data_IF_117356875261
#
_entry.id   IF_117356875261
#
_cell.length_a   1.000
_cell.length_b   1.000
_cell.length_c   1.000
_cell.angle_alpha   90.00
_cell.angle_beta   90.00
_cell.angle_gamma   90.00
#
_symmetry.space_group_name_H-M   'P 1'
#
loop_
_entity.id
_entity.type
_entity.pdbx_description
1 polymer ?
#
# COMPACT_ATOMS: atom_id res chain seq x y z
N UNK A 1 -4.48 -43.12 47.96
CA UNK A 1 -4.39 -41.92 47.27
C UNK A 1 -3.36 -41.44 46.78
N UNK A 2 -3.41 -41.07 45.83
CA UNK A 2 -2.53 -39.98 45.05
C UNK A 2 -3.13 -39.37 43.49
N UNK A 3 -3.67 -38.22 43.81
CA UNK A 3 -4.32 -37.79 42.68
C UNK A 3 -2.66 -37.25 41.66
N UNK A 4 -2.56 -37.56 40.67
CA UNK A 4 -1.47 -37.19 39.67
C UNK A 4 -1.82 -35.82 38.79
N UNK A 5 -1.45 -34.53 39.28
CA UNK A 5 -2.44 -33.33 38.93
C UNK A 5 -1.12 -32.78 38.54
N UNK A 6 -0.78 -33.98 37.32
CA UNK A 6 0.07 -32.92 36.29
C UNK A 6 -0.80 -31.68 35.51
N UNK A 7 -0.95 -30.74 36.29
CA UNK A 7 -1.20 -29.45 35.77
C UNK A 7 0.19 -29.14 34.05
N UNK A 8 -0.71 -29.41 33.22
CA UNK A 8 -0.32 -29.49 31.93
C UNK A 8 0.31 -27.78 32.15
N UNK A 9 1.01 -27.32 32.18
CA UNK A 9 1.92 -26.02 31.85
C UNK A 9 1.27 -25.70 30.97
N UNK A 10 0.12 -24.64 30.63
CA UNK A 10 -0.40 -23.77 30.03
C UNK A 10 0.76 -22.32 29.39
N UNK A 11 1.85 -23.18 28.62
CA UNK A 11 2.78 -22.01 28.22
C UNK A 11 2.20 -21.82 27.48
N UNK A 12 1.81 -20.42 27.48
CA UNK A 12 1.31 -19.08 26.62
C UNK A 12 1.93 -19.03 25.11
N UNK A 13 1.36 -19.89 24.31
CA UNK A 13 2.05 -19.40 22.94
C UNK A 13 1.93 -18.12 22.31
N UNK A 14 3.55 -18.10 22.18
CA UNK A 14 4.01 -16.46 22.27
C UNK A 14 3.45 -16.39 20.80
N UNK A 15 2.35 -15.69 21.14
CA UNK A 15 1.31 -15.21 19.57
C UNK A 15 2.21 -13.90 19.19
N UNK A 16 3.53 -12.97 19.44
CA UNK A 16 4.32 -12.36 19.24
C UNK A 16 5.10 -12.94 18.48
N UNK A 17 4.90 -13.16 16.60
CA UNK A 17 6.06 -13.48 15.80
C UNK A 17 7.53 -12.83 15.33
N UNK A 18 8.20 -12.64 16.67
CA UNK A 18 9.05 -11.48 17.60
C UNK A 18 10.44 -12.89 17.31
N UNK A 19 11.30 -12.91 16.22
CA UNK A 19 12.45 -13.49 15.64
C UNK A 19 13.35 -13.61 17.20
N UNK A 20 13.45 -14.79 17.73
CA UNK A 20 13.90 -15.71 19.29
C UNK A 20 15.66 -15.19 18.69
N UNK A 21 16.27 -14.40 19.60
CA UNK A 21 17.98 -14.35 19.61
C UNK A 21 18.51 -15.02 21.06
N UNK A 22 19.29 -15.94 20.58
CA UNK A 22 19.92 -16.73 21.48
C UNK A 22 20.34 -15.57 22.66
N UNK A 23 20.73 -15.86 23.86
CA UNK A 23 21.68 -15.33 24.63
C UNK A 23 22.65 -14.93 24.39
N UNK A 24 23.57 -14.07 23.58
CA UNK A 24 25.33 -13.89 23.10
C UNK A 24 24.88 -13.52 21.43
N UNK A 25 23.48 -13.60 21.02
CA UNK A 25 23.54 -13.45 19.29
C UNK A 25 23.84 -11.49 19.32
N UNK A 26 24.23 -11.51 18.40
CA UNK A 26 24.32 -9.94 18.13
C UNK A 26 23.17 -9.91 17.38
N UNK A 27 22.22 -8.84 17.93
CA UNK A 27 20.88 -8.21 17.11
C UNK A 27 21.69 -8.15 15.69
N UNK A 28 20.96 -8.81 14.34
CA UNK A 28 20.75 -8.28 13.33
C UNK A 28 19.89 -8.21 12.79
N UNK A 29 19.74 -6.87 12.11
CA UNK A 29 18.40 -6.34 12.00
C UNK A 29 18.46 -6.79 10.64
N UNK A 30 17.18 -7.74 10.18
CA UNK A 30 16.72 -8.02 8.99
C UNK A 30 17.29 -6.94 7.56
N UNK A 31 17.65 -7.02 6.69
CA UNK A 31 17.59 -5.99 5.71
C UNK A 31 15.93 -5.64 5.56
N UNK A 32 15.91 -4.22 5.64
CA UNK A 32 14.74 -3.62 5.16
C UNK A 32 14.63 -3.11 3.75
N UNK A 33 14.79 -5.00 3.08
CA UNK A 33 14.30 -5.19 1.63
C UNK A 33 12.52 -5.29 1.82
N UNK A 34 11.85 -3.96 1.85
CA UNK A 34 10.77 -3.50 2.03
C UNK A 34 10.35 -4.45 0.66
N UNK A 35 9.70 -5.44 0.83
CA UNK A 35 9.37 -6.55 -0.35
C UNK A 35 7.94 -6.01 -1.09
N UNK A 36 7.95 -5.21 -2.20
CA UNK A 36 7.16 -3.94 -2.94
C UNK A 36 6.59 -5.24 -3.85
N UNK A 37 5.05 -5.65 -3.30
CA UNK A 37 4.17 -6.75 -3.93
C UNK A 37 3.64 -5.90 -5.51
N UNK A 38 4.14 -6.60 -6.55
CA UNK A 38 3.59 -6.07 -7.78
C UNK A 38 2.12 -5.66 -7.92
N UNK A 39 1.80 -4.28 -8.77
CA UNK A 39 0.76 -4.41 -8.98
C UNK A 39 -0.59 -5.57 -9.66
N UNK A 40 0.40 -6.65 -10.26
CA UNK A 40 -0.26 -7.49 -11.14
C UNK A 40 -0.66 -7.55 -12.16
N UNK A 41 -0.36 -6.15 -13.06
CA UNK A 41 -0.96 -5.60 -14.45
C UNK A 41 -0.16 -6.39 -15.14
N UNK A 42 -0.43 -6.97 -16.65
CA UNK A 42 -0.03 -7.24 -17.24
C UNK A 42 0.81 -5.89 -18.72
N UNK A 43 1.70 -6.21 -18.90
CA UNK A 43 1.98 -5.15 -19.83
C UNK A 43 0.94 -4.55 -20.97
N UNK A 44 0.48 -5.83 -21.92
CA UNK A 44 -0.74 -5.65 -22.78
C UNK A 44 -1.57 -4.89 -22.86
N UNK A 45 -2.33 -5.00 -21.02
CA UNK A 45 -3.14 -4.73 -20.98
C UNK A 45 -2.92 -2.88 -20.02
N UNK A 46 -1.94 -2.23 -19.75
CA UNK A 46 -2.02 -1.17 -19.08
C UNK A 46 -2.46 0.02 -20.07
N UNK A 47 -2.00 0.05 -21.15
CA UNK A 47 -2.74 1.26 -22.15
C UNK A 47 -4.11 1.67 -21.90
N UNK A 48 -5.08 0.09 -21.98
CA UNK A 48 -6.24 0.02 -22.24
C UNK A 48 -6.77 0.47 -20.34
N UNK A 49 -6.03 -0.17 -19.52
CA UNK A 49 -6.50 -0.14 -17.78
C UNK A 49 -6.02 1.61 -17.47
N UNK A 50 -4.97 2.28 -18.62
CA UNK A 50 -4.95 4.19 -17.89
C UNK A 50 -5.86 4.52 -18.68
N UNK A 51 -6.32 4.32 -19.90
CA UNK A 51 -7.73 5.40 -20.37
C UNK A 51 -9.08 4.75 -19.52
N UNK A 52 -9.14 3.24 -19.05
CA UNK A 52 -10.11 3.56 -18.26
C UNK A 52 -10.01 4.12 -16.76
N UNK A 53 -9.08 4.17 -15.97
CA UNK A 53 -8.46 4.72 -14.61
C UNK A 53 -8.81 6.70 -15.39
N UNK A 54 -7.78 7.18 -16.19
CA UNK A 54 -8.07 8.33 -16.26
C UNK A 54 -9.43 8.96 -16.43
N UNK A 55 -10.10 7.73 -17.00
CA UNK A 55 -11.64 8.59 -17.26
C UNK A 55 -12.89 8.43 -16.48
N UNK A 56 -12.56 7.30 -15.22
CA UNK A 56 -12.84 7.79 -14.42
C UNK A 56 -12.59 8.29 -13.16
N UNK A 57 -11.21 8.74 -13.43
CA UNK A 57 -10.76 9.85 -12.49
C UNK A 57 -11.42 11.47 -12.71
N UNK A 58 -11.10 11.02 -14.15
CA UNK A 58 -12.10 12.98 -14.80
C UNK A 58 -13.48 13.10 -14.46
N UNK A 59 -13.95 11.60 -14.21
CA UNK A 59 -15.60 11.45 -14.56
C UNK A 59 -16.07 12.38 -12.93
N UNK A 60 -15.31 12.04 -11.82
CA UNK A 60 -15.27 12.22 -10.14
C UNK A 60 -14.65 13.33 -10.03
N UNK A 61 -15.89 13.86 -9.08
CA UNK A 61 -15.05 15.21 -8.36
C UNK A 61 -13.72 14.87 -7.45
N UNK A 62 -13.29 15.84 -7.82
CA UNK A 62 -11.86 15.76 -6.96
C UNK A 62 -12.01 16.19 -5.53
N UNK A 63 -11.00 15.75 -5.20
CA UNK A 63 -11.21 15.91 -3.57
C UNK A 63 -9.89 17.03 -3.03
N UNK A 64 -10.44 18.44 -2.25
CA UNK A 64 -9.44 19.40 -2.10
C UNK A 64 -8.96 18.79 -0.75
N UNK A 65 -7.65 18.94 -0.65
CA UNK A 65 -6.84 19.14 0.64
C UNK A 65 -5.30 20.13 0.57
N UNK A 66 -5.25 20.03 1.15
CA UNK A 66 -4.37 20.97 1.86
C UNK A 66 -2.96 19.95 2.05
N UNK A 67 -1.81 20.62 0.68
CA UNK A 67 -0.98 20.26 0.97
C UNK A 67 0.40 20.57 1.45
N UNK A 68 0.32 21.26 2.49
CA UNK A 68 1.35 22.11 3.12
C UNK A 68 1.57 23.42 2.87
N UNK A 69 0.95 23.64 1.80
CA UNK A 69 1.55 24.82 1.06
C UNK A 69 0.43 25.65 0.53
N UNK A 70 -0.52 24.53 0.31
CA UNK A 70 -1.83 25.48 -0.86
C UNK A 70 -2.86 24.31 -0.56
N UNK A 71 -4.44 24.54 -0.92
CA UNK A 71 -5.12 24.02 -1.58
C UNK A 71 -5.43 23.56 -3.06
N UNK A 72 -4.79 22.33 -2.67
CA UNK A 72 -4.68 21.30 -4.13
C UNK A 72 -5.78 20.24 -4.42
N UNK A 73 -6.30 20.03 -5.53
CA UNK A 73 -7.21 19.39 -5.38
C UNK A 73 -6.42 17.79 -6.22
N UNK A 74 -6.75 16.76 -5.52
CA UNK A 74 -6.63 15.19 -5.42
C UNK A 74 -7.04 14.60 -6.01
N UNK A 75 -6.36 13.56 -6.28
CA UNK A 75 -7.04 12.01 -6.68
C UNK A 75 -8.42 11.66 -5.83
N UNK A 76 -9.12 11.80 -5.29
CA UNK A 76 -10.28 11.01 -4.41
C UNK A 76 -9.65 9.50 -3.83
N UNK A 77 -9.74 9.40 -2.20
CA UNK A 77 -9.37 8.42 -1.75
C UNK A 77 -9.48 6.93 -2.10
N UNK A 78 -11.12 7.24 -2.42
CA UNK A 78 -11.42 5.85 -2.86
C UNK A 78 -10.58 5.45 -4.12
N UNK A 79 -10.12 6.63 -5.23
CA UNK A 79 -10.22 6.03 -6.60
C UNK A 79 -8.31 5.39 -6.11
N UNK A 80 -8.00 6.32 -5.11
CA UNK A 80 -6.39 5.94 -5.37
C UNK A 80 -6.18 4.75 -4.54
N UNK A 81 -7.03 4.39 -3.58
CA UNK A 81 -6.93 2.88 -3.48
C UNK A 81 -7.54 2.05 -3.93
N UNK A 82 -8.36 2.19 -5.06
CA UNK A 82 -8.91 0.69 -5.82
C UNK A 82 -7.94 0.85 -7.02
N UNK A 83 -7.10 1.76 -7.58
CA UNK A 83 -6.00 1.87 -8.13
C UNK A 83 -5.28 1.87 -7.95
N UNK A 84 -4.80 2.27 -6.87
CA UNK A 84 -3.40 1.94 -5.95
C UNK A 84 -2.44 2.28 -6.69
N UNK A 85 -1.52 0.35 -6.51
CA UNK A 85 -0.33 0.75 -7.70
C UNK A 85 -0.26 0.81 -8.80
N UNK A 86 -1.30 0.62 -9.62
CA UNK A 86 -1.57 0.57 -10.92
C UNK A 86 -1.21 2.01 -11.37
N UNK A 87 -1.63 3.16 -10.12
CA UNK A 87 -1.68 4.67 -11.01
C UNK A 87 0.01 5.10 -11.30
N UNK A 88 0.81 4.43 -11.01
CA UNK A 88 2.27 4.52 -11.51
C UNK A 88 2.59 3.97 -13.05
N UNK A 89 1.34 3.56 -13.42
CA UNK A 89 1.15 3.25 -14.73
C UNK A 89 0.74 4.11 -15.67
N UNK A 90 0.51 5.63 -15.12
CA UNK A 90 -0.01 6.76 -15.95
C UNK A 90 1.43 7.05 -16.89
N UNK A 91 1.09 7.21 -18.28
CA UNK A 91 1.73 8.12 -18.73
C UNK A 91 2.05 9.43 -18.82
N UNK A 92 3.28 10.29 -19.11
CA UNK A 92 3.20 11.58 -18.83
C UNK A 92 1.82 12.23 -19.61
N UNK A 93 1.28 11.50 -20.82
CA UNK A 93 0.50 12.31 -21.47
C UNK A 93 -0.58 12.03 -20.64
N UNK A 94 -1.18 10.61 -20.04
CA UNK A 94 -2.53 10.47 -18.95
C UNK A 94 -2.40 11.82 -17.41
N UNK A 95 -1.08 11.95 -17.58
CA UNK A 95 -0.72 12.45 -15.89
C UNK A 95 -1.19 14.21 -16.72
N UNK A 96 -0.64 14.58 -17.80
CA UNK A 96 -1.15 15.81 -18.68
C UNK A 96 -2.43 16.16 -18.65
N UNK A 97 -3.38 15.10 -19.22
CA UNK A 97 -4.60 15.48 -19.21
C UNK A 97 -5.28 15.61 -17.78
N UNK A 98 -4.74 14.73 -16.75
CA UNK A 98 -5.36 15.08 -15.54
C UNK A 98 -5.20 16.49 -14.52
N UNK A 99 -3.72 16.78 -15.09
CA UNK A 99 -3.35 18.59 -14.33
C UNK A 99 -3.83 19.38 -15.25
N UNK A 100 -4.29 19.45 -16.70
CA UNK A 100 -5.24 20.13 -17.34
C UNK A 100 -6.49 20.55 -16.23
N UNK A 101 -7.19 19.53 -15.90
CA UNK A 101 -8.34 19.28 -14.72
C UNK A 101 -7.97 19.98 -13.29
N UNK A 102 -6.64 20.52 -12.99
CA UNK A 102 -6.34 21.14 -12.06
C UNK A 102 -5.52 20.05 -10.81
N UNK A 103 -5.82 18.50 -11.35
CA UNK A 103 -5.29 17.59 -10.46
C UNK A 103 -3.98 18.00 -9.93
N UNK A 104 -3.56 17.67 -9.03
CA UNK A 104 -1.91 17.36 -7.93
C UNK A 104 -1.47 15.79 -8.17
N UNK A 105 -0.91 15.29 -9.10
CA UNK A 105 -0.33 14.30 -9.51
C UNK A 105 0.97 14.54 -9.76
N UNK A 106 2.00 13.44 -8.51
CA UNK A 106 3.20 13.02 -9.08
C UNK A 106 3.40 12.16 -9.49
#
# INVERSE_FOLDING_TARGET
MSRNNRTLSHHKRAHNGRHRVRKGDIFQPRPTTVYRRPCGCCKQDIPRKNKVMVRVILSTRPEMRWDGNDWSLFIPQHLSKRFGRCLRHLTEDDKATLRERGLAID
#
